data_IF_368288689621
#
_entry.id   IF_368288689621
#
_cell.length_a   1.000
_cell.length_b   1.000
_cell.length_c   1.000
_cell.angle_alpha   90.00
_cell.angle_beta   90.00
_cell.angle_gamma   90.00
#
_symmetry.space_group_name_H-M   'P 1'
#
loop_
_entity.id
_entity.type
_entity.pdbx_description
1 polymer ?
#
# COMPACT_ATOMS: atom_id res chain seq x y z
N UNK A 1 4.46 7.97 10.78
CA UNK A 1 2.67 7.85 11.17
C UNK A 1 2.52 7.14 10.18
N UNK A 2 1.25 6.18 10.31
CA UNK A 2 0.58 5.05 9.14
C UNK A 2 -0.85 5.69 8.96
N UNK A 3 -1.27 5.91 7.59
CA UNK A 3 -2.45 5.72 7.17
C UNK A 3 -3.24 4.78 6.55
N UNK A 4 -4.74 4.08 7.16
CA UNK A 4 -5.14 2.91 6.81
C UNK A 4 -6.03 3.47 5.27
N UNK A 5 -6.31 3.11 4.18
CA UNK A 5 -7.55 3.48 3.14
C UNK A 5 -8.37 2.04 3.21
N UNK A 6 -9.06 2.36 3.26
CA UNK A 6 -10.58 1.63 2.81
C UNK A 6 -11.42 2.21 1.81
N UNK A 7 -12.67 1.26 0.78
CA UNK A 7 -12.97 1.91 0.08
C UNK A 7 -14.04 2.99 0.76
N UNK A 8 -14.05 3.98 0.19
CA UNK A 8 -14.92 5.10 -0.41
C UNK A 8 -15.90 5.17 -1.09
N UNK A 9 -17.35 4.04 -0.78
CA UNK A 9 -18.38 3.70 -1.72
C UNK A 9 -19.11 5.41 -1.57
N UNK A 10 -18.72 5.77 -2.53
CA UNK A 10 -20.03 7.06 -2.78
C UNK A 10 -21.12 6.35 -3.14
N UNK A 11 -22.01 7.27 -2.19
CA UNK A 11 -23.79 6.86 -2.62
C UNK A 11 -23.74 7.70 -3.93
N UNK A 12 -23.85 7.25 -5.32
CA UNK A 12 -24.64 7.44 -6.71
C UNK A 12 -25.81 6.75 -6.92
N UNK A 13 -27.42 7.66 -5.92
CA UNK A 13 -28.08 7.05 -6.66
C UNK A 13 -28.63 6.97 -7.98
N UNK A 14 -28.79 6.13 -8.35
CA UNK A 14 -28.68 5.64 -10.23
C UNK A 14 -29.41 4.46 -10.38
N UNK A 15 -30.51 4.60 -10.81
CA UNK A 15 -31.10 3.26 -11.39
C UNK A 15 -30.52 1.82 -11.59
N UNK A 16 -31.87 0.89 -10.63
CA UNK A 16 -31.79 -0.15 -10.66
C UNK A 16 -32.00 -0.94 -12.42
N UNK A 17 -30.93 -1.27 -12.75
CA UNK A 17 -30.89 -2.55 -13.89
C UNK A 17 -30.82 -3.84 -13.86
N UNK A 18 -31.68 -4.72 -13.84
CA UNK A 18 -31.63 -6.08 -13.25
C UNK A 18 -30.36 -6.91 -14.42
N UNK A 19 -29.57 -7.02 -13.91
CA UNK A 19 -28.24 -7.75 -15.25
C UNK A 19 -27.82 -9.20 -14.20
N UNK A 20 -28.87 -10.01 -13.98
CA UNK A 20 -28.84 -11.24 -12.64
C UNK A 20 -27.41 -12.49 -13.41
N UNK A 21 -26.72 -11.95 -14.48
CA UNK A 21 -25.71 -13.08 -15.37
C UNK A 21 -24.21 -12.26 -15.41
N UNK A 22 -24.45 -11.30 -14.90
CA UNK A 22 -22.93 -10.44 -15.24
C UNK A 22 -21.82 -10.28 -14.29
N UNK A 23 -22.47 -10.32 -12.60
CA UNK A 23 -22.01 -10.49 -11.74
C UNK A 23 -20.99 -10.79 -11.05
N UNK A 24 -20.56 -11.89 -11.94
CA UNK A 24 -19.66 -13.11 -11.40
C UNK A 24 -18.66 -12.48 -11.65
N UNK A 25 -18.13 -11.62 -13.16
CA UNK A 25 -17.03 -11.91 -14.03
C UNK A 25 -16.28 -10.21 -13.22
N UNK A 26 -16.99 -9.68 -12.47
CA UNK A 26 -16.76 -8.19 -12.28
C UNK A 26 -16.14 -7.86 -10.76
N UNK A 27 -16.24 -9.01 -10.18
CA UNK A 27 -15.38 -8.99 -8.71
C UNK A 27 -14.01 -9.78 -9.32
N UNK A 28 -13.66 -10.52 -10.23
CA UNK A 28 -12.58 -11.38 -10.91
C UNK A 28 -11.95 -10.05 -11.69
N UNK A 29 -12.74 -9.34 -12.16
CA UNK A 29 -11.74 -7.99 -12.81
C UNK A 29 -11.25 -6.98 -11.78
N UNK A 30 -12.23 -6.55 -11.20
CA UNK A 30 -11.74 -5.49 -10.06
C UNK A 30 -10.63 -6.14 -9.33
N UNK A 31 -10.71 -7.55 -9.20
CA UNK A 31 -9.36 -7.71 -8.39
C UNK A 31 -7.86 -7.90 -9.33
N UNK A 32 -8.23 -7.27 -10.47
CA UNK A 32 -7.11 -8.02 -11.59
C UNK A 32 -6.59 -6.53 -12.02
N UNK A 33 -6.49 -5.50 -11.24
CA UNK A 33 -6.44 -4.04 -11.65
C UNK A 33 -4.55 -4.37 -10.56
N UNK A 34 -3.60 -4.37 -11.27
CA UNK A 34 -2.27 -3.79 -10.79
C UNK A 34 -2.17 -2.92 -9.83
N UNK A 35 -2.38 -3.24 -8.78
CA UNK A 35 -2.00 -1.92 -7.42
C UNK A 35 -1.25 -1.04 -7.56
N UNK A 36 0.19 -1.41 -8.53
CA UNK A 36 1.29 -0.84 -8.27
C UNK A 36 1.26 0.76 -8.93
N UNK A 37 0.79 1.29 -9.94
CA UNK A 37 0.60 2.57 -10.59
C UNK A 37 -0.13 3.61 -9.57
N UNK A 38 -1.23 3.19 -9.25
CA UNK A 38 -1.66 3.54 -7.74
C UNK A 38 -1.22 4.59 -6.66
N UNK A 39 -0.08 3.22 -6.17
CA UNK A 39 0.61 3.46 -5.07
C UNK A 39 2.33 4.37 -5.65
N UNK A 40 2.20 3.93 -6.77
CA UNK A 40 3.79 4.82 -7.04
C UNK A 40 2.88 6.26 -7.25
N UNK A 41 1.48 6.64 -7.68
CA UNK A 41 1.31 8.09 -7.86
C UNK A 41 1.24 8.87 -6.67
N UNK A 42 0.54 8.03 -5.56
CA UNK A 42 0.59 8.13 -4.14
C UNK A 42 2.10 8.66 -3.59
N UNK A 43 3.25 7.89 -3.43
CA UNK A 43 4.79 7.81 -3.40
C UNK A 43 4.72 9.45 -3.93
N UNK A 44 4.88 9.73 -5.14
CA UNK A 44 5.36 10.68 -5.97
C UNK A 44 4.47 12.28 -5.38
N UNK A 45 3.48 11.67 -4.96
CA UNK A 45 2.72 13.03 -4.11
C UNK A 45 2.93 13.26 -2.97
N UNK A 46 3.14 12.16 -1.92
CA UNK A 46 3.81 12.19 -0.66
C UNK A 46 5.27 12.73 -0.41
N UNK A 47 5.87 12.18 -1.94
CA UNK A 47 7.33 13.21 -1.80
C UNK A 47 7.14 14.64 -2.42
N UNK A 48 6.32 15.22 -2.84
CA UNK A 48 6.42 16.50 -3.15
C UNK A 48 5.65 17.29 -1.70
N UNK A 49 4.96 16.72 -1.06
CA UNK A 49 4.55 17.39 -0.14
C UNK A 49 5.80 17.26 1.30
N UNK A 50 6.84 16.55 0.90
CA UNK A 50 8.05 16.57 1.72
C UNK A 50 7.76 15.45 2.80
N UNK A 51 6.95 14.04 2.65
CA UNK A 51 6.16 13.42 3.51
C UNK A 51 6.99 12.09 3.79
N UNK A 52 7.89 11.81 2.43
CA UNK A 52 8.63 10.65 2.14
C UNK A 52 10.03 10.48 1.46
N UNK A 53 10.36 11.67 2.03
CA UNK A 53 12.05 12.35 1.55
C UNK A 53 12.94 11.00 1.51
N UNK A 54 14.04 10.69 0.60
CA UNK A 54 14.63 9.61 0.31
C UNK A 54 14.26 8.49 0.32
N UNK A 55 14.55 7.08 1.04
CA UNK A 55 14.43 5.97 1.25
C UNK A 55 13.30 5.70 2.57
N UNK A 56 13.06 7.01 2.84
CA UNK A 56 11.87 6.81 4.30
C UNK A 56 10.04 6.19 3.80
N UNK A 57 9.89 5.86 4.69
CA UNK A 57 8.53 5.71 4.49
C UNK A 57 8.39 4.14 3.53
N UNK A 58 7.36 3.79 3.39
CA UNK A 58 6.93 2.01 2.45
C UNK A 58 5.24 2.35 2.03
N UNK A 59 4.82 1.96 1.00
CA UNK A 59 3.34 1.76 0.99
C UNK A 59 3.40 0.91 0.78
N UNK A 60 2.01 0.09 0.69
CA UNK A 60 1.01 -1.39 0.26
C UNK A 60 0.06 -1.48 0.16
N UNK A 61 -0.88 -2.61 -0.67
CA UNK A 61 -1.68 -2.66 -1.54
C UNK A 61 -1.84 -4.15 -0.93
N UNK A 62 -3.64 -4.38 -0.80
CA UNK A 62 -3.96 -5.76 -0.10
C UNK A 62 -4.01 -6.10 -1.12
N UNK A 63 -4.36 -7.42 -2.31
CA UNK A 63 -4.67 -8.30 -3.17
C UNK A 63 -5.88 -9.04 -2.22
N UNK A 64 -6.94 -9.26 -3.18
CA UNK A 64 -8.12 -10.50 -2.65
C UNK A 64 -7.67 -11.67 -2.36
N UNK A 65 -6.88 -12.29 -2.71
CA UNK A 65 -6.01 -13.19 -1.94
C UNK A 65 -5.38 -13.07 -0.85
N UNK A 66 -5.46 -12.10 0.26
CA UNK A 66 -4.68 -11.75 1.12
C UNK A 66 -3.29 -11.07 1.14
N UNK A 67 -2.96 -11.95 -0.04
CA UNK A 67 -1.56 -11.20 -0.66
C UNK A 67 -1.28 -9.82 -0.38
N UNK A 68 -0.32 -9.09 -0.23
CA UNK A 68 -0.24 -7.69 -0.66
C UNK A 68 0.96 -7.68 -1.52
N UNK A 69 0.98 -6.32 -2.15
CA UNK A 69 2.45 -5.28 -2.68
C UNK A 69 2.95 -4.26 -1.84
N UNK A 70 4.50 -4.03 -1.58
CA UNK A 70 4.70 -3.30 -0.61
C UNK A 70 6.24 -3.18 -1.26
N UNK A 71 6.66 -1.71 -0.82
CA UNK A 71 7.58 -0.65 -1.96
C UNK A 71 9.06 -1.99 -1.33
N UNK A 72 9.95 -2.26 -2.05
CA UNK A 72 11.00 -2.81 -1.71
C UNK A 72 11.99 -1.82 -1.25
N UNK A 73 12.81 -2.61 0.11
CA UNK A 73 13.82 -1.61 0.49
C UNK A 73 14.76 -1.02 -0.02
N UNK A 74 15.17 0.69 0.58
CA UNK A 74 16.20 1.46 0.08
C UNK A 74 15.41 2.15 -1.10
N UNK A 75 14.44 1.93 -2.12
CA UNK A 75 13.74 2.45 -3.34
C UNK A 75 13.62 4.40 -2.90
N UNK A 76 13.82 4.89 -3.69
CA UNK A 76 13.92 6.79 -3.95
C UNK A 76 12.48 6.62 -4.05
N UNK A 77 11.64 7.05 -2.59
CA UNK A 77 10.10 7.01 -2.96
C UNK A 77 9.70 8.37 -4.53
N UNK A 78 10.41 9.19 -4.91
CA UNK A 78 9.84 9.98 -5.50
C UNK A 78 10.06 9.51 -7.11
N UNK A 79 10.74 8.50 -7.13
CA UNK A 79 11.18 7.74 -8.57
C UNK A 79 10.53 6.12 -8.49
N UNK A 80 10.04 6.15 -7.40
CA UNK A 80 9.02 4.37 -8.08
C UNK A 80 8.78 4.10 -9.38
N UNK A 81 9.07 2.51 -9.64
CA UNK A 81 8.93 2.07 -11.02
C UNK A 81 8.03 1.03 -10.25
N UNK A 82 7.26 0.02 -11.12
CA UNK A 82 6.45 -0.98 -11.31
C UNK A 82 7.51 -2.21 -10.48
N UNK A 83 8.51 -2.16 -10.69
CA UNK A 83 9.99 -3.23 -9.60
C UNK A 83 10.53 -2.64 -8.83
N UNK A 84 9.77 -1.49 -8.31
CA UNK A 84 10.54 -1.28 -6.79
C UNK A 84 9.34 -1.79 -5.67
N UNK A 85 8.62 -2.79 -6.12
CA UNK A 85 7.14 -3.29 -5.61
C UNK A 85 7.44 -5.36 -5.28
N UNK A 86 7.39 -5.73 -4.17
CA UNK A 86 7.67 -7.08 -3.38
C UNK A 86 6.38 -7.52 -3.22
N UNK A 87 5.67 -8.53 -3.80
CA UNK A 87 4.61 -9.56 -3.52
C UNK A 87 4.89 -10.10 -2.12
N UNK A 88 4.37 -10.05 -0.89
CA UNK A 88 3.84 -10.71 -0.01
C UNK A 88 3.05 -11.85 0.26
N UNK A 89 2.97 -12.77 0.78
CA UNK A 89 1.89 -13.24 1.46
C UNK A 89 1.53 -13.29 2.77
N UNK A 90 0.06 -13.81 3.16
CA UNK A 90 0.06 -13.44 4.69
C UNK A 90 0.73 -13.96 5.84
N UNK A 91 1.65 -14.84 4.99
CA UNK A 91 2.25 -15.26 6.34
C UNK A 91 3.82 -14.87 5.95
N UNK A 92 4.28 -14.26 5.27
CA UNK A 92 5.33 -13.44 5.19
C UNK A 92 6.27 -13.58 4.47
N UNK A 93 6.11 -14.55 3.78
CA UNK A 93 6.65 -15.74 2.11
C UNK A 93 6.79 -14.48 1.14
N UNK A 94 7.93 -14.17 0.31
CA UNK A 94 7.61 -13.28 -0.56
C UNK A 94 7.37 -14.48 -1.90
N UNK A 95 6.39 -13.72 -2.47
CA UNK A 95 5.69 -14.55 -3.90
C UNK A 95 6.13 -13.59 -4.80
N UNK A 96 6.44 -12.35 -5.15
CA UNK A 96 6.75 -12.11 -6.52
C UNK A 96 7.94 -10.95 -6.17
N UNK A 97 9.07 -10.76 -6.60
CA UNK A 97 10.07 -10.09 -6.21
C UNK A 97 10.73 -9.73 -7.75
N UNK A 98 10.89 -8.42 -8.38
CA UNK A 98 11.24 -8.07 -9.43
C UNK A 98 12.49 -8.75 -10.20
N UNK A 99 13.65 -8.19 -8.98
CA UNK A 99 15.32 -9.15 -9.21
C UNK A 99 15.35 -9.35 -8.15
N UNK A 100 16.53 -10.25 -8.26
CA UNK A 100 16.80 -11.70 -7.16
C UNK A 100 17.09 -10.91 -5.82
N UNK A 101 18.30 -9.51 -5.68
CA UNK A 101 18.16 -8.70 -4.67
C UNK A 101 17.60 -8.26 -4.32
N UNK A 102 16.05 -7.87 -5.01
CA UNK A 102 15.33 -7.35 -4.06
C UNK A 102 14.76 -7.91 -2.75
N UNK A 103 14.95 -6.85 -1.58
CA UNK A 103 14.55 -6.96 -0.38
C UNK A 103 13.51 -6.52 0.17
N UNK A 104 12.34 -6.98 0.73
CA UNK A 104 11.10 -6.39 1.40
C UNK A 104 11.08 -5.48 2.29
N UNK A 105 10.80 -3.89 2.05
CA UNK A 105 10.92 -3.15 3.48
C UNK A 105 10.90 -4.01 5.25
N UNK A 106 12.21 -3.49 5.60
CA UNK A 106 12.28 -3.63 7.34
C UNK A 106 10.75 -3.58 7.75
N UNK A 107 9.78 -2.98 7.48
CA UNK A 107 8.54 -2.77 8.40
C UNK A 107 7.74 -3.51 7.55
N UNK A 108 7.88 -4.86 6.67
CA UNK A 108 6.89 -5.39 6.13
C UNK A 108 5.67 -6.34 7.23
N UNK A 109 6.42 -6.45 8.50
CA UNK A 109 5.76 -7.36 9.69
C UNK A 109 4.80 -6.48 10.32
N UNK A 110 4.97 -4.66 9.90
CA UNK A 110 3.89 -3.86 10.70
C UNK A 110 2.70 -3.99 9.53
N UNK A 111 3.14 -4.04 8.39
CA UNK A 111 1.97 -4.25 7.08
C UNK A 111 1.44 -5.55 7.40
N UNK A 112 1.85 -6.66 7.73
CA UNK A 112 0.92 -7.70 7.99
C UNK A 112 0.20 -7.65 8.94
N UNK A 113 1.16 -6.98 10.63
CA UNK A 113 0.53 -6.76 11.68
C UNK A 113 -1.51 -6.04 11.12
N UNK A 114 -0.96 -5.02 10.53
CA UNK A 114 -1.82 -4.48 9.86
C UNK A 114 -2.96 -4.57 9.27
N UNK A 115 -2.98 -5.53 8.36
CA UNK A 115 -3.69 -6.76 7.46
C UNK A 115 -4.27 -7.82 8.19
N UNK A 116 -3.80 -7.80 9.42
CA UNK A 116 -4.45 -9.08 9.95
C UNK A 116 -5.29 -8.59 10.59
N UNK A 117 -5.38 -7.31 11.96
CA UNK A 117 -6.15 -6.86 12.64
C UNK A 117 -6.93 -5.91 12.30
N UNK A 118 -7.04 -5.26 11.26
CA UNK A 118 -7.87 -4.71 10.14
C UNK A 118 -8.19 -5.02 9.05
N UNK A 119 -9.21 -6.44 8.55
CA UNK A 119 -9.03 -7.02 7.65
C UNK A 119 -10.06 -6.38 6.38
N UNK A 120 -10.65 -5.14 6.30
CA UNK A 120 -10.96 -4.74 5.47
C UNK A 120 -10.19 -3.68 4.76
N UNK A 121 -9.09 -3.22 5.74
CA UNK A 121 -8.36 -2.30 5.01
C UNK A 121 -7.32 -2.90 3.90
N UNK A 122 -7.37 -1.94 2.63
CA UNK A 122 -6.76 -2.34 1.00
C UNK A 122 -5.55 -1.81 1.38
N UNK A 123 -5.06 -0.63 1.78
CA UNK A 123 -3.87 -0.30 1.09
C UNK A 123 -3.55 0.95 2.77
N UNK A 124 -1.78 0.15 3.02
CA UNK A 124 -1.54 1.19 4.15
C UNK A 124 0.14 1.90 4.07
N UNK A 125 -0.08 3.20 4.28
CA UNK A 125 0.81 3.89 3.76
C UNK A 125 1.94 4.68 5.46
N UNK A 126 3.06 4.29 5.32
CA UNK A 126 3.68 4.21 6.39
C UNK A 126 5.01 5.70 5.72
N UNK A 127 4.13 6.97 6.30
CA UNK A 127 4.95 8.18 6.11
C UNK A 127 5.44 9.00 7.66
N UNK A 128 6.62 9.93 6.79
CA UNK A 128 7.10 10.77 7.90
C UNK A 128 6.90 12.12 7.76
N UNK A 129 5.88 12.49 8.22
CA UNK A 129 5.78 14.04 7.94
C UNK A 129 6.60 14.91 8.44
N UNK A 130 6.97 15.81 8.02
CA UNK A 130 7.62 17.11 8.74
C UNK A 130 7.55 17.28 10.12
N UNK A 131 5.98 17.55 10.41
CA UNK A 131 5.56 17.90 11.82
C UNK A 131 5.45 16.10 13.10
N UNK A 132 5.72 15.43 12.12
CA UNK A 132 5.87 13.79 13.19
C UNK A 132 7.97 13.73 13.41
N UNK A 133 8.46 14.53 12.41
CA UNK A 133 9.43 14.35 12.76
C UNK A 133 10.10 15.54 13.60
N UNK A 134 9.59 16.26 13.56
CA UNK A 134 9.45 17.46 14.67
C UNK A 134 9.08 17.17 16.04
N UNK A 135 8.12 16.21 16.25
CA UNK A 135 7.27 16.33 17.76
C UNK A 135 8.35 15.10 18.30
N UNK A 136 9.25 14.12 17.38
CA UNK A 136 10.44 12.98 18.05
C UNK A 136 11.42 13.53 18.38
N UNK A 137 11.91 14.71 18.09
CA UNK A 137 12.80 15.80 18.77
C UNK A 137 12.42 16.00 20.40
N UNK A 138 10.74 15.97 20.74
CA UNK A 138 10.39 16.66 22.10
C UNK A 138 10.51 15.40 22.96
N UNK A 139 10.34 14.22 22.26
CA UNK A 139 9.94 13.04 23.32
C UNK A 139 11.56 12.52 23.95
N UNK A 140 11.86 12.44 25.21
CA UNK A 140 12.74 11.94 26.15
C UNK A 140 12.93 10.68 25.39
N UNK A 141 14.71 10.09 24.82
CA UNK A 141 14.86 8.82 24.53
C UNK A 141 14.25 8.00 25.85
N UNK A 142 13.40 6.91 25.88
CA UNK A 142 12.77 6.05 27.11
C UNK A 142 14.16 5.23 27.03
#
# INVERSE_FOLDING_TARGET
MIFLMYNNSYPSGGRMVNLSSSIRNDHQLLSAIDPRPTLITAASHFYQLGWMVGTAGNLSAKQPDGSFWITASGCHKGQLGSKDFIRIATDGRVLEKPLPESRPSAETSIHQSIYSLFPDAKACYHIHSIEANLVSGFTKDD
#
